data_IF_478476709815
#
_entry.id   IF_478476709815
#
_cell.length_a   1.000
_cell.length_b   1.000
_cell.length_c   1.000
_cell.angle_alpha   90.00
_cell.angle_beta   90.00
_cell.angle_gamma   90.00
#
_symmetry.space_group_name_H-M   'P 1'
#
loop_
_entity.id
_entity.type
_entity.pdbx_description
1 polymer ?
#
# COMPACT_ATOMS: atom_id res chain seq x y z
N UNK A 1 11.76 -15.23 -2.17
CA UNK A 1 10.86 -14.58 -1.78
C UNK A 1 11.82 -13.26 -2.14
N UNK A 2 11.43 -11.91 -3.67
CA UNK A 2 11.76 -10.83 -3.07
C UNK A 2 10.66 -10.44 -2.21
N UNK A 3 10.99 -9.20 -1.40
CA UNK A 3 9.68 -8.60 -0.45
C UNK A 3 10.01 -7.23 -0.96
N UNK A 4 9.51 -6.08 -1.72
CA UNK A 4 9.24 -4.97 -1.56
C UNK A 4 8.00 -4.31 -1.10
N UNK A 5 8.86 -2.97 -0.42
CA UNK A 5 7.85 -2.28 0.71
C UNK A 5 8.23 -0.38 -0.01
N UNK A 6 7.03 0.52 0.47
CA UNK A 6 7.04 1.70 0.72
C UNK A 6 6.72 1.85 1.92
N UNK A 7 7.38 2.94 3.01
CA UNK A 7 6.86 3.17 4.04
C UNK A 7 6.57 4.47 4.08
N UNK A 8 5.24 4.92 4.18
CA UNK A 8 4.28 6.04 4.44
C UNK A 8 4.20 6.36 5.84
N UNK A 9 4.80 8.15 5.81
CA UNK A 9 4.43 8.81 7.14
C UNK A 9 5.73 9.52 7.27
N UNK A 10 5.64 10.09 8.24
CA UNK A 10 7.01 11.25 9.15
C UNK A 10 7.62 10.46 10.02
N UNK A 11 9.04 11.24 10.45
CA UNK A 11 9.60 10.52 11.56
C UNK A 11 9.42 11.07 12.67
N UNK A 12 8.23 12.25 12.62
CA UNK A 12 7.40 12.65 13.84
C UNK A 12 6.35 11.68 14.49
N UNK A 13 5.65 10.67 13.73
CA UNK A 13 4.79 9.81 13.70
C UNK A 13 5.31 8.83 15.23
N UNK A 14 4.39 8.60 16.24
CA UNK A 14 4.90 7.91 16.98
C UNK A 14 6.07 6.21 16.92
N UNK A 15 5.38 5.86 15.91
CA UNK A 15 6.07 4.30 15.08
C UNK A 15 7.93 4.90 14.68
N UNK A 16 8.02 5.96 14.13
CA UNK A 16 8.98 6.74 13.59
C UNK A 16 9.41 6.07 12.00
N UNK A 17 9.40 6.98 10.75
CA UNK A 17 9.19 6.14 9.88
C UNK A 17 10.91 6.02 9.00
N UNK A 18 11.90 6.22 9.70
CA UNK A 18 13.50 5.86 9.45
C UNK A 18 13.65 4.89 10.15
N UNK A 19 13.11 4.57 11.32
CA UNK A 19 13.28 3.58 12.23
C UNK A 19 12.52 2.30 11.72
N UNK A 20 11.44 2.44 11.25
CA UNK A 20 10.65 1.57 10.54
C UNK A 20 11.77 1.11 9.04
N UNK A 21 11.79 1.76 8.16
CA UNK A 21 12.46 1.42 7.09
C UNK A 21 13.67 0.60 7.65
N UNK A 22 14.40 1.09 8.87
CA UNK A 22 15.30 0.66 9.27
C UNK A 22 15.65 -0.76 9.31
N UNK A 23 14.90 -1.29 9.88
CA UNK A 23 14.24 -2.33 10.75
C UNK A 23 13.80 -3.38 9.36
N UNK A 24 13.05 -2.90 8.24
CA UNK A 24 12.64 -3.66 7.03
C UNK A 24 13.85 -4.21 6.27
N UNK A 25 14.76 -2.80 6.23
CA UNK A 25 15.75 -3.42 5.38
C UNK A 25 16.96 -4.40 5.88
N UNK A 26 17.30 -4.34 7.47
CA UNK A 26 17.56 -5.50 8.17
C UNK A 26 17.29 -6.62 7.54
N UNK A 27 16.07 -6.72 7.46
CA UNK A 27 15.64 -8.11 7.59
C UNK A 27 15.73 -8.60 5.72
N UNK A 28 16.14 -7.66 4.87
CA UNK A 28 16.33 -7.75 3.23
C UNK A 28 14.95 -6.84 2.76
N UNK A 29 14.25 -5.93 3.37
CA UNK A 29 13.51 -5.43 2.51
C UNK A 29 13.94 -4.77 1.54
N UNK A 30 13.52 -4.77 0.05
CA UNK A 30 13.87 -3.91 -0.78
C UNK A 30 13.03 -2.54 -0.26
N UNK A 31 12.92 -1.67 0.47
CA UNK A 31 12.22 -0.70 0.81
C UNK A 31 12.78 0.83 0.02
N UNK A 32 11.43 1.12 -1.09
CA UNK A 32 11.57 2.00 -1.71
C UNK A 32 10.96 3.70 -1.24
N UNK A 33 11.32 4.68 -2.16
CA UNK A 33 10.71 6.37 -1.43
C UNK A 33 9.55 6.64 -1.66
N UNK A 34 8.94 5.69 -2.57
CA UNK A 34 7.70 6.24 -3.08
C UNK A 34 7.05 4.79 -3.64
N UNK A 35 5.70 4.57 -3.57
CA UNK A 35 4.57 3.44 -3.91
C UNK A 35 4.98 3.01 -5.69
N UNK A 36 4.91 4.62 -6.20
CA UNK A 36 5.11 3.81 -7.99
C UNK A 36 6.84 3.59 -7.65
N UNK A 37 7.66 3.99 -7.55
CA UNK A 37 8.86 2.89 -7.34
C UNK A 37 9.58 1.80 -6.94
N UNK A 38 8.33 1.26 -5.48
CA UNK A 38 8.21 -0.19 -5.20
C UNK A 38 7.24 -1.24 -6.63
N UNK A 39 6.53 -0.26 -6.56
CA UNK A 39 5.27 -0.68 -8.09
C UNK A 39 6.31 -1.33 -9.19
N UNK A 40 6.96 -0.18 -9.60
CA UNK A 40 8.12 -0.71 -10.94
C UNK A 40 9.48 -1.25 -10.87
N UNK A 41 10.03 -1.43 -9.37
CA UNK A 41 10.80 -2.62 -8.78
C UNK A 41 10.32 -3.69 -9.25
N UNK A 42 8.96 -4.09 -8.51
CA UNK A 42 8.10 -5.52 -8.67
C UNK A 42 7.75 -6.15 -10.29
N UNK A 43 7.40 -4.91 -11.10
CA UNK A 43 7.56 -5.16 -12.03
C UNK A 43 8.66 -5.54 -12.72
N UNK A 44 9.83 -5.08 -12.57
CA UNK A 44 11.12 -5.34 -12.95
C UNK A 44 11.61 -6.83 -12.40
N UNK A 45 11.40 -7.28 -11.27
CA UNK A 45 11.63 -8.45 -10.73
C UNK A 45 11.14 -9.69 -11.12
N UNK A 46 9.53 -9.39 -11.80
CA UNK A 46 8.83 -10.05 -11.66
C UNK A 46 8.79 -10.32 -13.49
N UNK A 47 9.01 -9.11 -14.50
CA UNK A 47 9.50 -9.61 -16.11
C UNK A 47 10.38 -10.27 -15.92
N UNK A 48 11.52 -10.74 -15.10
CA UNK A 48 12.78 -11.83 -15.14
C UNK A 48 13.84 -10.89 -15.77
N UNK A 49 14.20 -9.88 -16.48
CA UNK A 49 15.01 -9.31 -17.04
C UNK A 49 16.85 -9.59 -16.15
N UNK A 50 17.26 -9.84 -17.24
CA UNK A 50 18.72 -10.41 -17.05
C UNK A 50 19.74 -9.36 -15.65
N UNK A 51 18.89 -8.50 -14.89
CA UNK A 51 19.83 -7.47 -14.33
C UNK A 51 19.09 -8.04 -12.81
N UNK A 52 17.88 -9.13 -12.90
CA UNK A 52 17.67 -9.63 -11.41
C UNK A 52 18.91 -10.91 -11.04
N UNK A 53 19.40 -11.47 -11.43
CA UNK A 53 20.70 -12.19 -11.25
C UNK A 53 21.99 -11.92 -10.49
N UNK A 54 22.17 -10.55 -11.07
CA UNK A 54 23.22 -9.64 -10.18
C UNK A 54 22.43 -8.61 -9.30
N UNK A 55 21.23 -8.46 -9.08
CA UNK A 55 21.03 -7.98 -8.45
C UNK A 55 20.74 -8.87 -6.93
N UNK A 56 20.60 -10.13 -7.19
CA UNK A 56 20.37 -10.84 -6.11
C UNK A 56 21.86 -11.26 -5.92
N UNK A 57 22.76 -11.70 -6.21
CA UNK A 57 24.54 -11.73 -5.98
C UNK A 57 24.79 -10.57 -4.90
N UNK A 58 24.35 -9.16 -5.45
CA UNK A 58 24.89 -8.59 -4.68
C UNK A 58 24.24 -8.16 -3.24
N UNK A 59 22.79 -8.49 -3.21
CA UNK A 59 21.72 -8.28 -2.18
C UNK A 59 22.26 -9.60 -0.60
N UNK A 60 23.09 -10.83 -1.46
CA UNK A 60 23.16 -12.00 -1.03
C UNK A 60 24.34 -11.43 0.32
N UNK A 61 25.35 -10.43 0.11
CA UNK A 61 26.48 -10.06 0.06
C UNK A 61 26.10 -9.60 1.91
N UNK A 62 25.22 -9.98 2.72
CA UNK A 62 25.32 -9.60 4.28
C UNK A 62 23.94 -10.19 5.10
N UNK A 63 23.18 -10.66 4.56
CA UNK A 63 21.58 -11.32 5.10
C UNK A 63 21.61 -13.08 4.88
N UNK A 64 22.58 -14.12 6.40
CA UNK A 64 22.54 -15.19 6.66
C UNK A 64 20.84 -15.18 6.12
N UNK A 65 20.04 -16.76 5.71
CA UNK A 65 18.90 -17.03 5.11
C UNK A 65 17.77 -16.52 6.13
N UNK A 66 17.36 -15.92 6.09
CA UNK A 66 15.72 -15.46 7.01
C UNK A 66 15.21 -16.91 7.16
N UNK A 67 14.66 -17.21 8.02
CA UNK A 67 14.48 -18.77 8.71
C UNK A 67 12.97 -18.93 7.52
N UNK A 68 12.93 -19.61 6.78
CA UNK A 68 11.39 -19.74 5.30
C UNK A 68 10.64 -19.86 6.38
N UNK A 69 9.92 -18.73 5.83
CA UNK A 69 8.32 -18.90 6.60
C UNK A 69 7.61 -19.40 5.04
N UNK A 70 6.99 -20.27 5.10
CA UNK A 70 6.24 -20.62 3.87
C UNK A 70 5.20 -19.63 3.98
N UNK A 71 5.39 -18.92 2.91
CA UNK A 71 4.30 -17.75 1.93
C UNK A 71 3.78 -18.46 1.07
N UNK A 72 2.28 -18.96 1.19
CA UNK A 72 1.81 -19.27 -0.61
C UNK A 72 1.47 -18.25 -1.13
N UNK A 73 2.42 -18.47 -2.45
CA UNK A 73 2.01 -17.45 -3.50
C UNK A 73 1.11 -16.55 -3.58
N UNK A 74 1.03 -15.34 -3.22
CA UNK A 74 -0.48 -14.92 -4.04
C UNK A 74 -0.24 -14.33 -5.50
N UNK A 75 -0.69 -14.73 -6.05
CA UNK A 75 -0.96 -14.24 -7.37
C UNK A 75 -2.06 -13.59 -7.49
N UNK A 76 -2.05 -12.19 -7.20
CA UNK A 76 -3.52 -11.37 -7.68
C UNK A 76 -3.00 -11.30 -9.28
N UNK A 77 -4.37 -11.71 -9.90
CA UNK A 77 -4.61 -11.17 -11.18
C UNK A 77 -4.06 -9.57 -11.55
N UNK A 78 -3.16 -9.82 -12.31
CA UNK A 78 -2.94 -8.84 -12.68
C UNK A 78 -3.83 -8.18 -13.90
N UNK A 79 -4.92 -7.13 -13.51
CA UNK A 79 -5.66 -6.71 -14.38
C UNK A 79 -4.81 -6.12 -15.43
N UNK A 80 -4.82 -7.10 -16.62
CA UNK A 80 -4.43 -5.91 -17.79
C UNK A 80 -5.38 -5.31 -18.16
N UNK A 81 -5.63 -3.90 -18.62
CA UNK A 81 -6.53 -2.82 -18.53
C UNK A 81 -7.02 -3.78 -19.94
N UNK A 82 -8.37 -3.99 -20.04
CA UNK A 82 -9.36 -4.02 -20.87
C UNK A 82 -9.80 -3.33 -21.14
N UNK A 83 -10.77 -3.20 -22.61
CA UNK A 83 -11.64 -2.06 -22.86
C UNK A 83 -12.38 -1.70 -21.67
N UNK A 84 -12.78 -2.50 -20.69
CA UNK A 84 -13.82 -2.32 -19.40
C UNK A 84 -12.93 -1.01 -18.43
N UNK A 85 -11.76 -1.34 -18.28
CA UNK A 85 -11.22 -0.58 -17.77
C UNK A 85 -10.92 1.32 -17.95
N UNK A 86 -10.42 1.10 -19.25
CA UNK A 86 -10.38 2.54 -19.95
C UNK A 86 -11.96 3.21 -20.21
N UNK A 87 -13.07 2.26 -20.60
CA UNK A 87 -14.31 2.89 -20.58
C UNK A 87 -14.89 3.37 -18.74
N UNK A 88 -14.52 2.39 -17.58
CA UNK A 88 -14.49 3.19 -16.46
C UNK A 88 -13.95 4.79 -16.50
N UNK A 89 -13.09 5.39 -16.76
CA UNK A 89 -12.46 6.02 -16.65
C UNK A 89 -13.10 7.56 -17.46
N UNK A 90 -13.50 6.99 -18.82
CA UNK A 90 -13.58 7.51 -20.30
C UNK A 90 -14.66 8.31 -19.82
N UNK A 91 -15.39 8.00 -18.66
CA UNK A 91 -17.03 9.27 -18.25
C UNK A 91 -16.72 9.78 -17.05
N UNK A 92 -17.86 10.43 -16.63
CA UNK A 92 -18.28 10.33 -15.65
C UNK A 92 -18.14 9.95 -14.32
N UNK A 93 -17.41 9.71 -12.66
CA UNK A 93 -17.21 9.15 -12.20
C UNK A 93 -18.33 8.51 -11.58
N UNK A 94 -18.73 7.75 -10.63
CA UNK A 94 -19.77 6.70 -10.14
C UNK A 94 -19.04 6.98 -8.60
N UNK A 95 -19.51 7.81 -7.53
CA UNK A 95 -18.84 7.63 -5.88
C UNK A 95 -19.80 6.44 -5.26
N UNK A 96 -19.10 6.16 -4.44
CA UNK A 96 -19.37 5.20 -3.75
C UNK A 96 -17.95 5.24 -2.35
N UNK A 97 -19.01 6.55 -1.11
CA UNK A 97 -17.84 7.17 -0.35
C UNK A 97 -18.04 5.73 1.02
N UNK A 98 -16.67 5.81 1.78
CA UNK A 98 -16.60 4.74 2.64
C UNK A 98 -15.61 5.04 3.56
N UNK A 99 -16.01 5.34 4.75
CA UNK A 99 -15.00 6.11 5.71
C UNK A 99 -15.70 7.93 5.91
N UNK A 100 -14.95 8.41 6.51
CA UNK A 100 -15.30 9.92 6.51
C UNK A 100 -16.52 10.46 5.89
N UNK A 101 -17.10 10.89 6.50
CA UNK A 101 -18.39 11.88 6.15
C UNK A 101 -18.65 12.83 5.17
N UNK A 102 -17.51 13.95 5.67
CA UNK A 102 -17.21 14.80 4.92
C UNK A 102 -16.51 15.02 3.73
N UNK A 103 -15.84 13.84 3.15
CA UNK A 103 -15.61 13.32 1.59
C UNK A 103 -16.92 13.46 0.99
N UNK A 104 -17.99 12.26 1.38
CA UNK A 104 -19.28 12.54 0.49
C UNK A 104 -20.07 13.88 0.73
N UNK A 105 -19.88 15.01 1.80
CA UNK A 105 -20.38 15.93 1.62
C UNK A 105 -19.78 17.00 0.62
N UNK A 106 -18.18 16.75 0.52
CA UNK A 106 -17.74 17.51 -0.07
C UNK A 106 -17.86 17.49 -1.63
N UNK A 107 -18.24 16.10 -2.18
CA UNK A 107 -18.53 15.80 -3.04
C UNK A 107 -20.02 16.05 -3.59
N UNK A 108 -21.45 16.01 -2.90
CA UNK A 108 -22.47 16.76 -2.99
C UNK A 108 -22.65 17.95 -2.83
N UNK A 109 -21.64 18.58 -2.62
CA UNK A 109 -21.63 20.36 -2.56
C UNK A 109 -21.01 20.67 -4.05
N UNK A 110 -20.31 20.02 -4.96
CA UNK A 110 -19.80 20.17 -6.06
C UNK A 110 -21.01 19.20 -7.09
N UNK A 111 -22.11 18.92 -6.42
CA UNK A 111 -23.15 18.09 -7.25
C UNK A 111 -23.04 16.80 -7.69
N UNK A 112 -21.91 16.38 -7.35
CA UNK A 112 -21.36 14.52 -7.64
C UNK A 112 -22.60 13.97 -7.22
N UNK A 113 -22.94 12.75 -7.66
CA UNK A 113 -23.84 12.00 -6.93
C UNK A 113 -22.72 10.56 -6.18
N UNK A 114 -23.23 10.77 -5.05
CA UNK A 114 -22.58 9.76 -4.08
C UNK A 114 -23.61 9.30 -3.03
N UNK A 115 -23.08 7.64 -3.56
CA UNK A 115 -23.64 6.67 -2.11
C UNK A 115 -22.46 6.77 -1.37
N UNK A 116 -23.50 7.07 0.18
CA UNK A 116 -22.44 7.01 1.29
C UNK A 116 -22.57 6.19 2.42
N UNK A 117 -21.58 5.15 2.52
CA UNK A 117 -21.85 3.55 3.63
C UNK A 117 -21.48 4.41 4.66
N UNK A 118 -22.11 3.81 5.62
CA UNK A 118 -21.99 4.10 6.78
C UNK A 118 -21.30 2.85 7.24
N UNK A 119 -20.39 2.38 6.92
CA UNK A 119 -19.42 1.57 7.60
C UNK A 119 -17.94 1.48 8.81
N UNK A 120 -18.42 0.62 9.66
CA UNK A 120 -17.55 0.23 10.56
C UNK A 120 -16.45 -0.58 10.93
N UNK A 121 -15.85 -0.94 11.02
CA UNK A 121 -14.42 -2.11 11.24
C UNK A 121 -14.94 -2.69 12.25
N UNK A 122 -15.28 -4.43 12.00
CA UNK A 122 -15.43 -5.42 12.54
C UNK A 122 -14.92 -5.87 14.00
N UNK A 123 -13.77 -5.36 14.40
CA UNK A 123 -13.03 -5.34 15.41
C UNK A 123 -13.63 -4.53 16.63
N UNK A 124 -14.79 -3.41 16.07
CA UNK A 124 -15.37 -2.69 17.44
C UNK A 124 -14.90 -1.10 17.67
N UNK A 125 -13.66 -1.19 16.50
CA UNK A 125 -12.39 0.08 16.97
C UNK A 125 -11.99 0.02 18.50
N UNK A 126 -10.95 0.12 18.95
CA UNK A 126 -10.02 0.43 20.19
C UNK A 126 -10.36 2.11 20.68
N UNK A 127 -11.64 1.64 21.66
CA UNK A 127 -12.32 2.47 21.96
C UNK A 127 -11.32 4.02 22.66
N UNK A 128 -10.47 3.14 23.25
CA UNK A 128 -9.26 4.01 24.32
C UNK A 128 -8.15 4.81 23.25
N UNK A 129 -8.27 4.31 21.78
CA UNK A 129 -7.55 5.09 20.78
C UNK A 129 -8.47 5.95 19.82
N UNK A 130 -10.39 5.46 19.43
CA UNK A 130 -10.88 6.54 19.08
C UNK A 130 -10.77 7.56 19.94
N UNK A 131 -10.62 7.71 21.23
CA UNK A 131 -11.30 8.64 22.12
C UNK A 131 -9.98 10.08 21.98
N UNK A 132 -8.46 8.89 22.00
CA UNK A 132 -7.50 10.24 21.80
C UNK A 132 -7.50 10.57 20.27
N UNK A 133 -8.10 9.86 19.43
CA UNK A 133 -8.09 10.58 17.92
C UNK A 133 -9.26 11.76 18.07
N UNK A 134 -10.18 11.40 18.63
CA UNK A 134 -11.62 12.70 18.66
C UNK A 134 -10.83 13.93 19.42
N UNK A 135 -9.89 13.95 21.10
CA UNK A 135 -9.47 14.59 21.48
C UNK A 135 -8.20 15.38 20.40
N UNK A 136 -7.82 14.75 19.69
CA UNK A 136 -7.03 15.59 18.44
C UNK A 136 -7.54 16.25 17.05
N UNK A 137 -9.06 16.10 17.52
CA UNK A 137 -9.93 17.21 16.60
C UNK A 137 -10.25 18.95 17.16
#
# INVERSE_FOLDING_TARGET
LAVVASVCGTDADPQNRANQVAKLEAVGVLVEESNARAAALTGAIVAGGAESKGLWARLSRGAGPPGSVAVEPFEPPVPTPGAAGTALLAGPPRVVNVGLAGFAESLRAQGVPVIDVDWRPPAGGDRAMLDLLERLG
#
